data_IF_169882857833
#
_entry.id   IF_169882857833
#
_cell.length_a   1.000
_cell.length_b   1.000
_cell.length_c   1.000
_cell.angle_alpha   90.00
_cell.angle_beta   90.00
_cell.angle_gamma   90.00
#
_symmetry.space_group_name_H-M   'P 1'
#
loop_
_entity.id
_entity.type
_entity.pdbx_description
1 polymer ?
#
# COMPACT_ATOMS: atom_id res chain seq x y z
N UNK A 1 0.26 12.37 -2.25
CA UNK A 1 1.11 12.21 -3.82
C UNK A 1 1.99 11.13 -3.26
N UNK A 2 2.01 10.12 -3.62
CA UNK A 2 2.88 8.82 -2.88
C UNK A 2 4.28 9.04 -3.87
N UNK A 3 5.41 8.98 -2.81
CA UNK A 3 6.65 8.02 -4.05
C UNK A 3 6.82 6.88 -4.53
N UNK A 4 6.66 6.13 -5.29
CA UNK A 4 6.70 4.56 -5.94
C UNK A 4 7.51 4.25 -5.52
N UNK A 5 9.04 4.95 -6.44
CA UNK A 5 10.28 4.84 -6.27
C UNK A 5 11.41 5.70 -5.45
N UNK A 6 12.49 4.51 -4.55
CA UNK A 6 12.79 5.48 -3.65
C UNK A 6 14.40 5.31 -4.23
N UNK A 7 14.67 4.73 -5.53
CA UNK A 7 15.90 3.84 -6.00
C UNK A 7 16.66 4.33 -7.10
N UNK A 8 15.46 4.53 -8.39
CA UNK A 8 15.33 5.11 -9.43
C UNK A 8 15.98 6.78 -9.42
N UNK A 9 17.12 7.19 -9.74
CA UNK A 9 17.43 8.70 -10.02
C UNK A 9 16.21 9.61 -10.56
N UNK A 10 15.64 10.88 -9.35
CA UNK A 10 14.99 11.82 -10.10
C UNK A 10 15.49 12.12 -11.81
N UNK A 11 14.56 13.47 -12.39
CA UNK A 11 14.84 13.96 -13.47
C UNK A 11 15.44 15.56 -13.05
N UNK A 12 15.56 15.83 -12.17
CA UNK A 12 15.85 17.46 -11.70
C UNK A 12 17.49 17.38 -11.17
N UNK A 13 18.03 16.28 -10.14
CA UNK A 13 18.81 16.33 -9.36
C UNK A 13 19.98 15.00 -10.16
N UNK A 14 19.26 13.92 -10.48
CA UNK A 14 19.82 12.58 -11.36
C UNK A 14 19.78 12.03 -9.68
N UNK A 15 19.27 12.04 -9.05
CA UNK A 15 19.75 11.58 -8.00
C UNK A 15 18.64 10.79 -7.26
N UNK A 16 18.57 9.03 -6.80
CA UNK A 16 17.15 8.64 -5.80
C UNK A 16 17.35 9.80 -4.57
N UNK A 17 15.73 9.16 -4.24
CA UNK A 17 15.08 9.91 -3.40
C UNK A 17 15.35 9.58 -2.32
N UNK A 18 16.10 8.59 -1.60
CA UNK A 18 16.95 8.15 -1.03
C UNK A 18 18.19 9.16 -0.72
N UNK A 19 18.62 9.52 -1.38
CA UNK A 19 19.83 10.42 -1.49
C UNK A 19 19.73 12.12 -1.83
N UNK A 20 18.42 12.38 -1.80
CA UNK A 20 17.65 13.99 -2.07
C UNK A 20 16.97 14.22 -0.20
N UNK A 21 17.66 15.51 -0.04
CA UNK A 21 17.10 16.36 1.04
C UNK A 21 16.02 16.42 1.40
N UNK A 22 15.35 17.12 1.86
CA UNK A 22 13.61 16.87 2.07
C UNK A 22 13.20 17.85 0.89
N UNK A 23 13.88 18.99 0.80
CA UNK A 23 13.26 20.20 -0.46
C UNK A 23 13.72 19.62 -1.60
N UNK A 24 14.50 18.96 -1.73
CA UNK A 24 14.87 18.10 -3.25
C UNK A 24 14.18 17.13 -3.49
N UNK A 25 13.40 16.64 -2.75
CA UNK A 25 12.29 15.39 -2.60
C UNK A 25 10.76 16.19 -3.20
N UNK A 26 10.50 17.61 -2.71
CA UNK A 26 9.54 18.44 -2.95
C UNK A 26 9.53 18.91 -4.09
N UNK A 27 10.91 19.38 -4.65
CA UNK A 27 10.99 19.63 -6.16
C UNK A 27 10.98 18.42 -7.10
N UNK A 28 11.54 17.33 -6.68
CA UNK A 28 11.57 16.34 -7.59
C UNK A 28 10.35 15.72 -7.82
N UNK A 29 9.41 15.77 -7.07
CA UNK A 29 8.25 15.22 -7.17
C UNK A 29 7.19 16.51 -8.01
N UNK A 30 7.63 17.76 -7.82
CA UNK A 30 6.88 18.47 -8.31
C UNK A 30 6.98 18.99 -9.53
N UNK A 31 8.20 18.32 -9.85
CA UNK A 31 9.01 18.66 -11.60
C UNK A 31 8.33 17.51 -12.09
N UNK A 32 8.46 16.20 -11.47
CA UNK A 32 7.25 14.67 -12.00
C UNK A 32 6.26 14.97 -12.15
N UNK A 33 5.11 15.86 -11.46
CA UNK A 33 4.17 16.31 -11.70
C UNK A 33 3.66 17.46 -12.51
N UNK A 34 4.74 18.49 -13.21
CA UNK A 34 4.77 19.02 -14.07
C UNK A 34 4.76 18.66 -15.62
N UNK A 35 5.88 17.56 -15.59
CA UNK A 35 6.40 16.62 -16.70
C UNK A 35 5.31 16.05 -16.83
N UNK A 36 4.48 15.29 -16.34
CA UNK A 36 3.54 14.26 -16.69
C UNK A 36 1.96 14.81 -16.62
N UNK A 37 1.64 16.31 -16.43
CA UNK A 37 0.65 16.79 -16.24
C UNK A 37 0.43 17.74 -16.96
N UNK A 38 1.19 18.72 -17.38
CA UNK A 38 2.10 19.31 -18.54
C UNK A 38 2.17 18.70 -20.13
N UNK A 39 2.24 17.66 -20.45
CA UNK A 39 2.72 16.94 -21.34
C UNK A 39 2.29 17.62 -22.57
N UNK A 40 1.18 17.73 -23.01
CA UNK A 40 0.22 18.43 -23.96
C UNK A 40 0.22 20.07 -24.42
N UNK A 41 1.64 20.84 -23.48
CA UNK A 41 1.69 22.36 -23.21
C UNK A 41 0.71 23.27 -22.46
N UNK A 42 -0.29 22.28 -21.90
CA UNK A 42 -1.35 23.06 -21.27
C UNK A 42 -0.40 23.19 -19.83
N UNK A 43 -0.37 25.06 -19.43
CA UNK A 43 0.05 25.21 -18.02
C UNK A 43 -1.06 24.53 -16.65
N UNK A 44 -1.29 23.82 -15.97
CA UNK A 44 -1.98 22.87 -15.13
C UNK A 44 -1.59 23.08 -13.80
N UNK A 45 -0.12 23.21 -13.37
CA UNK A 45 0.48 23.09 -12.52
C UNK A 45 1.44 24.00 -11.88
N UNK A 46 0.92 25.63 -12.49
CA UNK A 46 1.66 26.90 -12.12
C UNK A 46 2.46 27.01 -10.68
N UNK A 47 3.52 27.92 -10.51
CA UNK A 47 4.12 27.66 -8.89
C UNK A 47 2.63 28.07 -7.87
N UNK A 48 2.47 28.92 -8.39
CA UNK A 48 1.42 29.48 -6.98
C UNK A 48 0.01 28.85 -7.00
N UNK A 49 -0.09 27.94 -7.12
CA UNK A 49 -0.93 26.79 -7.22
C UNK A 49 -0.57 26.26 -5.91
N UNK A 50 0.75 26.40 -5.83
CA UNK A 50 1.34 25.39 -4.40
C UNK A 50 1.39 26.13 -3.50
N UNK A 51 0.37 25.85 -2.55
CA UNK A 51 0.22 26.55 -1.48
C UNK A 51 1.52 26.20 -0.52
N UNK A 52 1.17 24.85 0.59
CA UNK A 52 1.97 24.28 0.90
C UNK A 52 2.10 22.58 0.38
N UNK A 53 2.94 22.38 1.51
CA UNK A 53 3.76 20.59 1.20
C UNK A 53 4.24 20.32 2.17
N UNK A 54 4.43 19.00 2.24
CA UNK A 54 4.45 18.31 3.57
C UNK A 54 5.00 16.67 3.16
N UNK A 55 6.12 16.50 3.71
CA UNK A 55 6.80 15.30 3.76
C UNK A 55 6.61 14.45 4.82
N UNK A 56 6.09 13.03 4.84
CA UNK A 56 6.07 12.20 5.95
C UNK A 56 7.22 12.69 6.92
N UNK A 57 6.83 13.00 8.28
CA UNK A 57 8.02 12.71 9.48
C UNK A 57 8.66 11.63 9.73
N UNK A 58 8.09 10.54 9.23
CA UNK A 58 8.64 9.27 9.38
C UNK A 58 10.01 9.42 8.38
N UNK A 59 10.10 9.70 7.09
CA UNK A 59 11.35 9.97 6.12
C UNK A 59 12.22 11.26 7.20
N UNK A 60 13.55 10.52 7.94
CA UNK A 60 14.57 11.34 8.16
C UNK A 60 15.67 11.39 7.55
N UNK A 61 16.13 12.35 7.46
CA UNK A 61 17.16 12.75 6.00
C UNK A 61 18.19 12.64 7.47
N UNK A 62 19.41 12.04 7.00
CA UNK A 62 20.71 11.79 7.81
C UNK A 62 21.78 12.30 7.05
N UNK A 63 22.28 13.63 7.74
CA UNK A 63 23.19 14.31 7.20
C UNK A 63 24.57 13.29 6.98
N UNK A 64 25.18 12.82 8.31
CA UNK A 64 26.32 12.24 7.81
C UNK A 64 26.15 11.26 7.19
N UNK A 65 25.02 10.26 6.49
CA UNK A 65 25.14 9.23 5.79
C UNK A 65 24.36 9.87 4.50
N UNK A 66 24.27 10.83 4.11
CA UNK A 66 23.24 11.66 3.29
C UNK A 66 22.02 10.82 2.46
N UNK A 67 21.76 10.65 3.46
CA UNK A 67 20.45 9.66 3.15
C UNK A 67 19.36 9.84 3.92
N UNK A 68 18.14 9.53 3.63
CA UNK A 68 16.73 8.96 4.43
C UNK A 68 17.14 7.57 4.44
N UNK A 69 16.38 7.60 5.87
CA UNK A 69 15.73 6.90 6.60
C UNK A 69 14.30 6.77 6.68
N UNK A 70 13.57 5.56 6.86
CA UNK A 70 12.00 5.61 6.83
C UNK A 70 11.57 4.65 8.37
N UNK A 71 11.22 5.68 8.82
CA UNK A 71 10.99 5.08 10.45
C UNK A 71 9.46 4.14 10.62
N UNK A 72 8.73 4.63 9.63
CA UNK A 72 7.49 3.96 9.32
C UNK A 72 7.14 3.40 8.00
N UNK A 73 8.51 2.09 7.62
CA UNK A 73 8.15 0.96 7.05
C UNK A 73 6.44 0.71 6.47
N UNK A 74 5.84 1.28 5.38
CA UNK A 74 4.39 0.16 4.94
C UNK A 74 4.46 -1.38 5.13
N UNK A 75 3.76 -2.09 5.31
CA UNK A 75 3.19 -3.06 4.90
C UNK A 75 3.26 -3.35 4.00
N UNK A 76 4.33 -3.55 2.70
CA UNK A 76 4.24 -4.11 1.62
C UNK A 76 4.07 -5.61 1.51
N UNK A 77 2.46 -6.15 0.72
CA UNK A 77 2.57 -7.25 0.45
C UNK A 77 3.73 -7.95 -0.42
N UNK A 78 4.49 -8.91 0.45
CA UNK A 78 5.41 -9.82 -0.58
C UNK A 78 4.28 -11.03 -1.08
N UNK A 79 5.21 -11.80 -2.21
CA UNK A 79 4.59 -12.92 -2.46
C UNK A 79 4.43 -13.72 -1.14
N UNK A 80 3.75 -14.73 -1.13
CA UNK A 80 3.48 -15.66 -0.02
C UNK A 80 3.61 -14.97 1.18
N UNK A 81 3.43 -13.84 1.96
CA UNK A 81 3.44 -13.18 2.53
C UNK A 81 2.07 -13.42 4.13
N UNK A 82 1.11 -13.57 3.02
CA UNK A 82 -0.29 -14.10 3.40
C UNK A 82 -0.13 -15.19 4.48
N UNK A 83 0.47 -16.18 4.33
CA UNK A 83 0.23 -17.15 5.39
C UNK A 83 1.07 -16.91 6.82
N UNK A 84 1.91 -16.06 6.44
CA UNK A 84 2.31 -15.62 7.85
C UNK A 84 1.69 -14.66 8.83
N UNK A 85 0.81 -14.21 8.08
CA UNK A 85 -0.16 -12.89 8.77
C UNK A 85 -1.03 -13.51 10.22
N UNK A 86 -0.95 -12.98 11.54
CA UNK A 86 -1.92 -13.70 12.27
C UNK A 86 -2.90 -13.40 12.17
N UNK A 87 -3.60 -14.74 12.58
CA UNK A 87 -5.16 -14.22 13.11
C UNK A 87 -5.29 -13.47 14.22
N UNK A 88 -6.76 -12.57 14.15
CA UNK A 88 -6.94 -11.52 15.05
C UNK A 88 -7.10 -12.28 16.54
N UNK A 89 -7.30 -13.47 16.96
CA UNK A 89 -7.17 -14.30 18.13
C UNK A 89 -5.48 -14.88 17.93
N UNK A 90 -5.35 -14.50 19.43
CA UNK A 90 -4.10 -15.44 19.71
C UNK A 90 -3.95 -16.24 20.96
N UNK A 91 -2.67 -17.14 20.75
CA UNK A 91 -2.82 -18.05 21.85
C UNK A 91 -2.74 -17.17 23.43
N UNK A 92 -3.00 -16.16 23.47
CA UNK A 92 -2.59 -15.61 25.21
C UNK A 92 -4.66 -14.54 25.08
N UNK A 93 -4.97 -15.29 25.95
CA UNK A 93 -6.34 -15.45 25.96
C UNK A 93 -7.09 -14.09 25.87
N UNK A 94 -6.56 -12.98 26.49
CA UNK A 94 -7.29 -11.75 26.51
C UNK A 94 -6.62 -10.79 25.60
N UNK A 95 -5.45 -11.24 24.55
CA UNK A 95 -4.89 -10.41 23.21
C UNK A 95 -5.54 -10.64 22.29
N UNK A 96 -5.83 -9.80 21.25
CA UNK A 96 -6.33 -9.71 20.06
C UNK A 96 -5.49 -8.78 19.50
N UNK A 97 -5.38 -9.13 17.90
CA UNK A 97 -4.85 -8.28 16.81
C UNK A 97 -6.01 -7.59 15.98
N UNK A 98 -5.08 -6.56 15.85
CA UNK A 98 -5.86 -5.90 14.55
C UNK A 98 -4.68 -4.79 13.87
N UNK A 99 -5.41 -4.63 12.23
CA UNK A 99 -4.51 -3.47 11.90
C UNK A 99 -4.06 -4.86 10.18
N UNK A 100 -3.64 -4.29 9.51
CA UNK A 100 -3.25 -4.62 7.87
C UNK A 100 -2.47 -5.62 7.38
N UNK A 101 -1.48 -6.09 9.05
CA UNK A 101 -0.98 -7.38 9.24
C UNK A 101 -1.49 -8.43 9.18
N UNK A 102 -3.02 -8.31 9.73
CA UNK A 102 -3.97 -9.36 10.46
C UNK A 102 -4.62 -10.07 8.86
N UNK A 103 -4.91 -11.10 9.03
CA UNK A 103 -5.42 -12.11 7.99
C UNK A 103 -7.05 -11.50 8.11
N UNK A 104 -7.44 -10.92 7.14
CA UNK A 104 -8.82 -10.47 6.99
C UNK A 104 -9.34 -11.16 5.01
N UNK A 105 -10.71 -10.84 4.62
CA UNK A 105 -10.93 -10.80 3.58
C UNK A 105 -10.27 -10.18 2.64
N UNK A 106 -10.11 -9.24 2.71
CA UNK A 106 -8.66 -8.52 1.62
C UNK A 106 -7.60 -8.43 2.08
N UNK A 107 -6.90 -9.15 0.84
CA UNK A 107 -5.11 -9.44 0.93
C UNK A 107 -4.47 -8.14 0.61
N UNK A 108 -4.05 -6.65 1.32
CA UNK A 108 -4.04 -5.80 0.78
C UNK A 108 -3.51 -5.09 2.01
N UNK A 109 -3.03 -3.88 2.28
CA UNK A 109 -2.46 -3.48 3.32
C UNK A 109 -3.62 -1.62 2.90
N UNK A 110 -4.87 -2.15 3.07
CA UNK A 110 -5.85 -0.86 3.17
C UNK A 110 -6.55 -0.93 4.52
N UNK A 111 -7.24 0.29 4.10
CA UNK A 111 -8.35 1.25 5.41
C UNK A 111 -9.35 0.25 5.43
N UNK A 112 -10.04 -0.87 4.36
CA UNK A 112 -11.10 -1.43 4.68
C UNK A 112 -10.08 -2.81 5.37
N UNK A 113 -9.28 -2.95 4.96
CA UNK A 113 -8.66 -4.14 5.90
C UNK A 113 -8.27 -3.84 7.57
N UNK A 114 -7.71 -2.78 8.10
CA UNK A 114 -7.74 -2.13 8.66
C UNK A 114 -9.14 -2.23 9.68
N UNK A 115 -10.20 -1.72 9.14
CA UNK A 115 -11.47 -1.98 9.42
C UNK A 115 -11.91 -3.36 9.64
N UNK A 116 -11.55 -3.90 9.02
CA UNK A 116 -12.13 -5.40 9.11
C UNK A 116 -11.24 -6.26 10.39
N UNK A 117 -9.97 -6.14 10.39
CA UNK A 117 -9.49 -6.69 11.41
C UNK A 117 -9.77 -6.54 12.60
N UNK A 118 -10.18 -5.14 13.19
CA UNK A 118 -10.93 -4.56 13.83
C UNK A 118 -11.82 -5.09 14.61
N UNK A 119 -12.89 -5.16 13.18
CA UNK A 119 -14.61 -5.51 13.69
C UNK A 119 -14.01 -7.40 14.14
N UNK A 120 -13.44 -8.07 13.85
CA UNK A 120 -12.76 -9.25 13.31
C UNK A 120 -11.94 -9.58 15.33
N UNK A 121 -11.28 -8.84 15.54
CA UNK A 121 -10.56 -8.41 16.91
C UNK A 121 -11.73 -8.59 18.21
N UNK A 122 -12.58 -7.67 17.40
CA UNK A 122 -14.17 -7.58 18.93
C UNK A 122 -14.70 -8.79 18.61
N UNK A 123 -15.05 -9.40 17.58
CA UNK A 123 -15.91 -10.19 17.62
C UNK A 123 -14.61 -11.94 18.30
N UNK A 124 -13.96 -11.57 18.44
CA UNK A 124 -13.13 -12.81 18.87
C UNK A 124 -13.12 -12.59 20.16
N UNK A 125 -12.97 -10.92 20.95
CA UNK A 125 -13.14 -10.63 22.30
C UNK A 125 -14.69 -11.16 22.45
N UNK A 126 -15.35 -10.74 22.00
CA UNK A 126 -16.62 -11.52 22.63
C UNK A 126 -17.30 -12.63 22.46
N UNK A 127 -16.52 -13.49 21.87
CA UNK A 127 -16.56 -15.20 21.74
C UNK A 127 -16.14 -15.53 22.85
N UNK A 128 -14.73 -14.56 23.49
CA UNK A 128 -13.71 -15.30 24.63
C UNK A 128 -14.50 -14.64 26.10
N UNK A 129 -15.24 -13.74 25.84
CA UNK A 129 -15.73 -12.76 27.28
C UNK A 129 -17.34 -14.07 27.25
N UNK A 130 -17.39 -14.63 26.51
CA UNK A 130 -19.15 -14.82 26.41
C UNK A 130 -20.08 -14.08 26.54
N UNK A 131 -20.02 -13.32 25.86
CA UNK A 131 -21.04 -11.94 25.21
C UNK A 131 -21.85 -12.73 24.74
N UNK A 132 -23.22 -12.18 25.25
CA UNK A 132 -24.01 -12.65 24.18
C UNK A 132 -24.72 -10.90 23.14
N UNK A 133 -23.57 -10.09 23.16
CA UNK A 133 -23.85 -8.73 22.02
C UNK A 133 -23.79 -9.23 20.73
N UNK A 134 -24.51 -8.18 19.52
CA UNK A 134 -24.57 -9.30 18.44
C UNK A 134 -23.20 -8.76 17.86
N UNK A 135 -22.54 -9.77 16.97
CA UNK A 135 -21.45 -9.12 16.29
C UNK A 135 -21.35 -8.12 15.50
N UNK A 136 -19.66 -7.53 15.33
CA UNK A 136 -19.67 -6.59 14.43
C UNK A 136 -20.10 -7.37 13.32
N UNK A 137 -20.31 -6.40 12.44
CA UNK A 137 -21.06 -7.30 10.81
C UNK A 137 -19.74 -7.24 10.13
N UNK A 138 -19.13 -7.99 9.06
CA UNK A 138 -18.01 -7.98 8.16
C UNK A 138 -19.14 -8.04 7.00
N UNK A 139 -18.04 -7.95 5.61
CA UNK A 139 -18.41 -7.96 4.24
C UNK A 139 -16.78 -8.80 3.75
N UNK A 140 -17.24 -9.47 2.75
CA UNK A 140 -16.63 -10.18 1.87
C UNK A 140 -16.57 -9.49 0.41
N UNK A 141 -14.98 -9.29 0.37
CA UNK A 141 -14.71 -8.38 -0.93
C UNK A 141 -15.49 -9.35 -2.43
N UNK A 142 -16.11 -9.05 -2.95
CA UNK A 142 -17.18 -9.28 -4.26
C UNK A 142 -15.46 -10.00 -4.85
N UNK A 143 -15.63 -11.20 -5.17
CA UNK A 143 -15.06 -11.49 -6.61
C UNK A 143 -15.70 -11.68 -7.71
N UNK A 144 -15.98 -11.63 -8.56
CA UNK A 144 -17.09 -11.32 -9.79
C UNK A 144 -16.93 -13.06 -10.30
N UNK A 145 -17.61 -13.76 -10.47
CA UNK A 145 -17.86 -14.93 -10.82
C UNK A 145 -17.67 -15.16 -12.42
N UNK A 146 -17.81 -14.17 -13.25
CA UNK A 146 -18.17 -13.93 -14.62
C UNK A 146 -16.47 -14.12 -15.18
N UNK A 147 -15.39 -13.67 -14.19
CA UNK A 147 -14.37 -13.28 -15.06
C UNK A 147 -13.39 -15.20 -14.58
N UNK A 148 -14.21 -16.15 -13.98
CA UNK A 148 -13.61 -17.27 -13.28
C UNK A 148 -12.94 -18.28 -14.76
N UNK A 149 -13.60 -17.58 -15.84
CA UNK A 149 -12.91 -18.58 -16.92
C UNK A 149 -11.72 -17.90 -17.14
N UNK A 150 -11.67 -16.83 -17.57
CA UNK A 150 -10.65 -16.00 -17.42
C UNK A 150 -9.40 -15.72 -17.14
N UNK A 151 -9.52 -16.37 -15.49
CA UNK A 151 -8.49 -15.98 -14.43
C UNK A 151 -8.02 -17.29 -15.03
N UNK A 152 -8.70 -18.69 -15.21
CA UNK A 152 -8.00 -19.86 -15.24
C UNK A 152 -7.53 -20.01 -16.20
N UNK A 153 -7.70 -19.54 -17.50
CA UNK A 153 -6.92 -19.53 -18.87
C UNK A 153 -5.88 -18.75 -18.52
N UNK A 154 -5.89 -17.73 -17.50
CA UNK A 154 -4.84 -16.81 -17.67
C UNK A 154 -3.52 -17.74 -16.87
N UNK A 155 -4.07 -18.25 -15.59
CA UNK A 155 -3.23 -19.26 -14.74
C UNK A 155 -2.52 -20.20 -15.50
N UNK A 156 -3.18 -21.12 -16.73
CA UNK A 156 -2.38 -22.22 -17.48
C UNK A 156 -1.71 -21.79 -18.63
N UNK A 157 -2.04 -20.07 -19.19
CA UNK A 157 -0.67 -19.42 -19.54
C UNK A 157 0.35 -19.26 -19.23
N UNK A 158 0.32 -18.88 -18.02
CA UNK A 158 1.11 -18.67 -17.15
C UNK A 158 2.24 -19.71 -16.64
N UNK A 159 1.23 -20.91 -16.69
CA UNK A 159 2.30 -22.24 -16.16
C UNK A 159 2.64 -22.39 -17.47
N UNK A 160 2.69 -22.12 -18.47
CA UNK A 160 3.48 -22.44 -19.64
C UNK A 160 4.60 -21.35 -19.81
N UNK A 161 4.73 -20.57 -19.24
CA UNK A 161 5.58 -19.22 -18.93
C UNK A 161 4.92 -18.61 -20.63
N UNK A 162 3.70 -18.53 -21.32
CA UNK A 162 3.19 -18.09 -21.84
C UNK A 162 2.89 -16.41 -21.80
N UNK A 163 2.52 -15.35 -22.41
CA UNK A 163 1.51 -14.09 -22.04
C UNK A 163 0.33 -14.47 -21.78
N UNK A 164 -0.11 -13.21 -21.46
CA UNK A 164 -1.73 -13.28 -20.71
C UNK A 164 -2.68 -13.69 -22.04
N UNK A 165 -3.62 -13.49 -22.08
CA UNK A 165 -4.12 -13.40 -23.76
C UNK A 165 -5.24 -11.98 -24.08
N UNK A 166 -4.68 -11.24 -23.32
CA UNK A 166 -4.64 -9.73 -23.60
C UNK A 166 -3.36 -9.04 -23.83
N UNK A 167 -2.26 -9.56 -23.63
CA UNK A 167 -1.40 -8.75 -23.32
C UNK A 167 -1.28 -8.34 -24.97
N UNK A 168 -0.77 -7.17 -25.53
CA UNK A 168 -0.07 -6.62 -26.68
C UNK A 168 1.09 -7.37 -27.11
N UNK A 169 0.98 -7.79 -28.58
CA UNK A 169 2.41 -7.87 -28.96
C UNK A 169 3.45 -6.86 -29.34
#
# INVERSE_FOLDING_TARGET
MDISDWDMPGILYGKPAKRCTRFQIEREVWAQMKAHLEDNGESVLPNDVLDAWFLDPGVRWSKKQRRNRNETPLLVNTASSWENRPQPRTKIPNLFLAGDYVQTDIDLATMEGANESGREAVNQLLDAAGSKKPPAKKYKLYDPPEYEAEKRVDAELYAQGRPNAHDRA
#
